data_IF_581822306800
#
_entry.id   IF_581822306800
#
_cell.length_a   1.000
_cell.length_b   1.000
_cell.length_c   1.000
_cell.angle_alpha   90.00
_cell.angle_beta   90.00
_cell.angle_gamma   90.00
#
_symmetry.space_group_name_H-M   'P 1'
#
loop_
_entity.id
_entity.type
_entity.pdbx_description
1 polymer ?
#
# COMPACT_ATOMS: atom_id res chain seq x y z
N UNK A 1 -38.29 -54.85 -18.59
CA UNK A 1 -38.02 -53.17 -18.00
C UNK A 1 -37.40 -52.82 -19.32
N UNK A 2 -38.37 -51.96 -20.33
CA UNK A 2 -37.92 -51.62 -21.45
C UNK A 2 -36.20 -50.82 -21.36
N UNK A 3 -35.25 -51.46 -22.48
CA UNK A 3 -33.99 -50.42 -22.49
C UNK A 3 -34.58 -48.96 -23.32
N UNK A 4 -35.72 -49.09 -23.72
CA UNK A 4 -35.82 -47.25 -24.61
C UNK A 4 -36.50 -46.81 -23.90
N UNK A 5 -36.94 -47.00 -22.60
CA UNK A 5 -37.37 -45.76 -21.62
C UNK A 5 -36.10 -45.32 -21.32
N UNK A 6 -35.46 -46.48 -20.69
CA UNK A 6 -34.18 -46.40 -19.43
C UNK A 6 -33.07 -45.53 -20.63
N UNK A 7 -32.99 -45.41 -21.96
CA UNK A 7 -32.07 -44.40 -22.71
C UNK A 7 -32.50 -43.28 -23.08
N UNK A 8 -33.76 -42.92 -22.81
CA UNK A 8 -34.68 -41.49 -22.73
C UNK A 8 -34.23 -41.28 -21.16
N UNK A 9 -34.62 -41.37 -20.03
CA UNK A 9 -34.44 -41.37 -18.90
C UNK A 9 -32.98 -41.03 -18.45
N UNK A 10 -32.18 -41.49 -19.10
CA UNK A 10 -30.18 -41.40 -19.58
C UNK A 10 -30.51 -40.23 -20.22
N UNK A 11 -30.48 -39.59 -21.26
CA UNK A 11 -30.72 -38.16 -22.20
C UNK A 11 -31.14 -37.21 -21.16
N UNK A 12 -32.81 -37.31 -20.99
CA UNK A 12 -33.15 -36.44 -20.05
C UNK A 12 -32.06 -35.99 -18.52
N UNK A 13 -31.63 -36.99 -18.25
CA UNK A 13 -30.64 -36.74 -17.29
C UNK A 13 -29.45 -35.97 -17.32
N UNK A 14 -28.80 -36.43 -18.48
CA UNK A 14 -27.50 -35.50 -19.03
C UNK A 14 -28.08 -34.16 -19.47
N UNK A 15 -29.31 -34.36 -20.22
CA UNK A 15 -29.28 -32.72 -20.43
C UNK A 15 -29.74 -31.86 -19.57
N UNK A 16 -29.93 -32.34 -18.73
CA UNK A 16 -30.71 -31.59 -17.31
C UNK A 16 -29.45 -31.48 -16.49
N UNK A 17 -28.50 -32.10 -16.59
CA UNK A 17 -26.88 -32.09 -15.72
C UNK A 17 -26.17 -31.22 -16.83
N UNK A 18 -26.09 -30.84 -18.20
CA UNK A 18 -25.55 -30.03 -18.65
C UNK A 18 -26.17 -28.51 -18.81
N UNK A 19 -27.45 -28.29 -18.34
CA UNK A 19 -28.28 -27.02 -18.00
C UNK A 19 -27.65 -26.89 -17.05
N UNK A 20 -28.03 -27.15 -15.79
CA UNK A 20 -27.65 -27.14 -14.46
C UNK A 20 -26.48 -26.55 -14.18
N UNK A 21 -25.62 -27.41 -14.40
CA UNK A 21 -23.94 -27.32 -14.47
C UNK A 21 -22.92 -26.10 -14.89
N UNK A 22 -23.72 -24.75 -15.77
CA UNK A 22 -23.06 -23.87 -16.46
C UNK A 22 -24.00 -22.79 -15.61
N UNK A 23 -25.10 -23.23 -15.27
CA UNK A 23 -26.25 -22.41 -14.07
C UNK A 23 -25.46 -22.13 -12.89
N UNK A 24 -24.56 -22.99 -12.64
CA UNK A 24 -23.72 -22.87 -10.99
C UNK A 24 -22.51 -22.36 -11.56
N UNK A 25 -21.84 -22.60 -12.17
CA UNK A 25 -21.03 -22.18 -12.61
C UNK A 25 -20.50 -20.59 -13.37
N UNK A 26 -22.40 -20.21 -13.72
CA UNK A 26 -22.14 -18.84 -13.65
C UNK A 26 -22.80 -18.33 -12.47
N UNK A 27 -23.51 -18.59 -11.76
CA UNK A 27 -23.99 -18.09 -10.10
C UNK A 27 -22.91 -17.76 -9.08
N UNK A 28 -21.83 -18.57 -9.64
CA UNK A 28 -20.34 -18.53 -9.43
C UNK A 28 -20.12 -17.12 -9.37
N UNK A 29 -19.69 -17.38 -10.36
CA UNK A 29 -18.75 -16.05 -11.43
C UNK A 29 -19.06 -14.80 -10.86
N UNK A 30 -20.78 -14.81 -10.75
CA UNK A 30 -21.21 -13.50 -10.40
C UNK A 30 -21.64 -13.15 -8.42
N UNK A 31 -21.29 -14.23 -7.88
CA UNK A 31 -21.03 -14.71 -5.85
C UNK A 31 -19.68 -14.21 -6.11
N UNK A 32 -18.92 -14.41 -6.44
CA UNK A 32 -17.18 -14.52 -6.06
C UNK A 32 -16.72 -12.83 -5.29
N UNK A 33 -17.35 -12.05 -5.89
CA UNK A 33 -17.04 -10.74 -5.44
C UNK A 33 -16.14 -10.22 -3.83
N UNK A 34 -16.15 -11.53 -2.98
CA UNK A 34 -16.00 -11.42 -2.13
C UNK A 34 -14.31 -11.70 -1.70
N UNK A 35 -13.81 -12.38 -2.94
CA UNK A 35 -12.66 -12.77 -2.46
C UNK A 35 -11.53 -11.83 -1.91
N UNK A 36 -11.55 -10.91 -3.43
CA UNK A 36 -10.54 -10.04 -4.09
C UNK A 36 -10.30 -8.79 -2.86
N UNK A 37 -11.90 -8.27 -2.50
CA UNK A 37 -12.08 -7.38 -1.61
C UNK A 37 -11.44 -7.29 -0.60
N UNK A 38 -11.03 -8.74 -0.02
CA UNK A 38 -10.57 -8.98 1.90
C UNK A 38 -8.99 -8.85 1.71
N UNK A 39 -8.62 -9.68 0.35
CA UNK A 39 -6.91 -9.52 0.02
C UNK A 39 -6.47 -8.22 0.50
N UNK A 40 -7.32 -7.56 -0.95
CA UNK A 40 -6.62 -5.98 -0.66
C UNK A 40 -7.01 -5.17 0.65
N UNK A 41 -8.13 -5.28 1.20
CA UNK A 41 -8.31 -4.66 2.40
C UNK A 41 -7.55 -4.82 3.68
N UNK A 42 -6.62 -6.34 3.76
CA UNK A 42 -6.02 -6.78 4.39
C UNK A 42 -4.20 -6.53 4.28
N UNK A 43 -4.16 -6.39 3.45
CA UNK A 43 -2.72 -5.79 2.48
C UNK A 43 -3.01 -4.33 3.05
N UNK A 44 -3.94 -3.46 2.71
CA UNK A 44 -4.16 -2.28 3.49
C UNK A 44 -4.05 -1.85 4.82
N UNK A 45 -4.66 -2.86 5.72
CA UNK A 45 -4.27 -2.90 6.82
C UNK A 45 -3.08 -2.96 7.68
N UNK A 46 -2.32 -4.15 7.12
CA UNK A 46 -0.83 -4.09 6.94
C UNK A 46 0.38 -3.10 6.27
N UNK A 47 -0.69 -2.42 4.87
CA UNK A 47 0.47 -1.65 4.78
C UNK A 47 -0.18 -0.14 5.70
N UNK A 48 -0.92 0.12 6.14
CA UNK A 48 -1.09 1.51 7.56
C UNK A 48 -0.24 0.58 7.93
N UNK A 49 -0.37 -0.47 8.80
CA UNK A 49 0.60 -0.31 9.77
C UNK A 49 2.05 -0.09 9.74
N UNK A 50 2.29 -0.60 8.47
CA UNK A 50 4.20 -0.21 8.19
C UNK A 50 3.98 1.07 8.27
N UNK A 51 3.22 1.93 7.42
CA UNK A 51 2.84 3.21 7.66
C UNK A 51 2.91 3.99 9.26
N UNK A 52 2.11 3.20 9.85
CA UNK A 52 2.38 4.07 11.51
C UNK A 52 3.85 3.60 11.95
N UNK A 53 4.46 2.79 11.77
CA UNK A 53 5.86 2.23 12.46
C UNK A 53 6.53 3.01 11.53
N UNK A 54 6.69 3.79 10.09
CA UNK A 54 7.68 4.97 10.00
C UNK A 54 6.95 5.99 10.40
N UNK A 55 5.69 6.51 10.50
CA UNK A 55 5.21 7.43 11.59
C UNK A 55 6.24 8.01 12.81
N UNK A 56 6.18 6.73 13.65
CA UNK A 56 6.60 6.42 14.81
C UNK A 56 8.08 6.71 14.75
N UNK A 57 8.88 5.83 13.82
CA UNK A 57 10.16 6.31 13.44
C UNK A 57 11.02 7.20 13.18
N UNK A 58 9.80 8.51 12.11
CA UNK A 58 10.41 9.53 12.19
C UNK A 58 9.77 10.35 12.79
N UNK A 59 9.44 10.40 13.85
CA UNK A 59 9.41 11.09 15.48
C UNK A 59 10.63 10.79 15.85
N UNK A 60 10.74 9.32 15.78
CA UNK A 60 12.39 9.29 17.31
C UNK A 60 13.66 10.57 16.20
N UNK A 61 13.83 9.97 14.91
CA UNK A 61 14.38 10.31 13.97
C UNK A 61 14.35 12.08 14.04
N UNK A 62 13.35 12.36 14.20
CA UNK A 62 13.34 13.92 14.06
C UNK A 62 13.86 14.52 15.56
N UNK A 63 14.06 13.79 16.46
CA UNK A 63 14.71 14.27 17.88
C UNK A 63 16.54 13.38 18.00
N UNK A 64 17.03 12.57 16.95
CA UNK A 64 18.46 12.08 16.91
C UNK A 64 18.98 13.06 16.97
N UNK A 65 20.11 12.42 17.54
CA UNK A 65 21.50 13.40 17.40
C UNK A 65 22.22 12.79 16.66
N UNK A 66 22.81 11.45 16.17
CA UNK A 66 23.29 10.90 15.10
C UNK A 66 23.31 9.75 14.05
N UNK A 67 23.73 10.15 13.42
CA UNK A 67 23.37 9.39 12.30
C UNK A 67 22.94 7.58 12.30
N UNK A 68 23.41 7.09 13.17
CA UNK A 68 23.31 5.61 13.36
C UNK A 68 21.65 5.76 14.25
N UNK A 69 21.06 6.40 14.71
CA UNK A 69 20.04 6.58 15.36
C UNK A 69 19.14 6.27 14.22
N UNK A 70 19.72 6.49 12.76
CA UNK A 70 18.33 7.00 11.48
C UNK A 70 18.25 5.65 11.43
N UNK A 71 18.93 4.35 11.47
CA UNK A 71 18.73 2.86 11.21
C UNK A 71 17.32 2.69 11.53
N UNK A 72 16.27 2.45 11.88
CA UNK A 72 14.94 2.55 12.50
C UNK A 72 14.36 2.88 11.20
N UNK A 73 14.60 4.15 11.20
CA UNK A 73 13.53 4.87 9.55
C UNK A 73 14.06 3.85 8.92
N UNK A 74 14.87 3.68 7.75
CA UNK A 74 15.83 3.11 7.00
C UNK A 74 14.89 2.16 6.81
N UNK A 75 14.69 0.72 8.33
CA UNK A 75 13.87 -0.53 7.94
C UNK A 75 12.70 0.11 8.06
N UNK A 76 11.69 0.86 8.46
CA UNK A 76 10.82 1.50 8.37
C UNK A 76 10.59 1.76 7.13
N UNK A 77 11.36 2.57 6.56
CA UNK A 77 11.02 3.11 4.92
C UNK A 77 10.99 1.99 4.07
N UNK A 78 11.55 0.89 4.12
CA UNK A 78 11.91 0.02 3.37
C UNK A 78 11.04 -0.95 3.13
N UNK A 79 10.07 -1.45 4.33
CA UNK A 79 8.85 -2.07 5.10
C UNK A 79 7.63 -1.74 4.42
N UNK A 80 7.47 -0.47 4.47
CA UNK A 80 6.47 0.97 4.51
C UNK A 80 6.45 0.67 2.81
N UNK A 81 7.03 1.10 2.08
CA UNK A 81 7.27 1.15 0.49
C UNK A 81 7.35 -0.45 -0.16
N UNK A 82 7.85 -1.37 0.43
CA UNK A 82 6.98 -2.28 0.11
C UNK A 82 6.16 -3.15 0.06
N UNK A 83 5.53 -3.15 1.01
CA UNK A 83 4.12 -2.98 1.57
C UNK A 83 3.34 -2.02 0.58
N UNK A 84 3.26 -0.87 0.45
CA UNK A 84 2.50 0.27 -0.35
C UNK A 84 2.26 -0.18 -1.83
N UNK A 85 3.36 -0.74 -2.55
CA UNK A 85 3.91 -1.36 -3.88
C UNK A 85 3.09 -2.69 -3.56
N UNK A 86 2.94 -3.42 -3.04
CA UNK A 86 1.91 -4.69 -2.80
C UNK A 86 0.91 -4.31 -2.62
N UNK A 87 0.75 -2.91 -2.40
CA UNK A 87 -1.45 -2.97 -1.98
C UNK A 87 -1.13 -2.12 -3.26
N UNK A 88 -1.16 -0.87 -4.12
CA UNK A 88 -1.00 -0.43 -5.62
C UNK A 88 -0.85 -1.80 -6.59
N UNK A 89 -0.66 -2.78 -6.26
CA UNK A 89 -0.81 -4.35 -7.41
C UNK A 89 -1.95 -5.26 -7.08
N UNK A 90 -2.19 -5.17 -5.67
CA UNK A 90 -3.42 -5.64 -4.92
C UNK A 90 -5.01 -4.85 -5.61
N UNK A 91 -4.91 -3.41 -5.64
CA UNK A 91 -5.88 -2.73 -5.54
C UNK A 91 -6.11 -2.12 -7.03
N UNK A 92 -5.59 -3.01 -8.31
CA UNK A 92 -6.08 -2.47 -9.72
C UNK A 92 -4.56 -2.11 -10.28
N UNK A 93 -3.52 -1.42 -9.64
CA UNK A 93 -2.15 -1.05 -10.41
C UNK A 93 -2.41 0.49 -10.05
N UNK A 94 -1.29 1.09 -10.67
CA UNK A 94 -0.56 2.36 -10.60
C UNK A 94 -1.97 3.86 -10.89
N UNK A 95 -3.12 3.49 -11.64
CA UNK A 95 -3.84 4.06 -12.05
C UNK A 95 -5.20 4.55 -11.02
N UNK A 96 -5.16 3.41 -10.13
CA UNK A 96 -6.14 3.10 -8.70
C UNK A 96 -5.28 3.86 -7.70
N UNK A 97 -4.02 3.67 -7.63
CA UNK A 97 -3.52 3.95 -6.21
C UNK A 97 -1.94 4.68 -6.52
N UNK A 98 -1.38 5.38 -6.21
CA UNK A 98 -0.09 6.20 -6.92
C UNK A 98 0.65 5.92 -5.79
N UNK A 99 2.37 5.68 -6.30
CA UNK A 99 2.85 5.35 -5.65
C UNK A 99 4.12 6.58 -5.22
N UNK A 100 4.24 6.05 -3.71
CA UNK A 100 5.10 7.56 -3.11
C UNK A 100 6.37 7.46 -3.07
N UNK A 101 6.59 8.57 -4.06
CA UNK A 101 8.48 8.80 -4.64
C UNK A 101 8.99 9.21 -3.46
N UNK A 102 8.22 10.13 -2.43
CA UNK A 102 9.00 10.44 -1.48
C UNK A 102 9.96 9.65 -0.62
N UNK A 103 9.23 8.19 -0.28
CA UNK A 103 10.47 7.49 0.44
C UNK A 103 11.12 7.06 -0.46
N UNK A 104 11.64 6.87 -1.33
CA UNK A 104 12.55 6.96 -2.18
C UNK A 104 13.61 8.24 -2.06
N UNK A 105 13.11 9.42 -2.05
CA UNK A 105 14.30 10.15 -1.90
C UNK A 105 13.97 10.46 -0.31
N UNK A 106 13.61 10.58 0.43
CA UNK A 106 14.07 10.14 2.21
C UNK A 106 14.99 9.14 2.51
N UNK A 107 14.34 7.73 1.53
CA UNK A 107 15.76 7.02 1.59
C UNK A 107 17.40 6.92 1.06
N UNK A 108 16.97 7.49 0.15
CA UNK A 108 18.28 8.39 -0.22
C UNK A 108 19.04 9.30 0.44
N UNK A 109 18.34 9.91 1.00
CA UNK A 109 18.53 11.43 2.01
C UNK A 109 19.08 10.66 3.34
N UNK A 110 18.85 9.65 3.91
CA UNK A 110 18.90 9.35 5.14
C UNK A 110 20.41 8.31 4.96
N UNK A 111 20.79 7.74 3.66
CA UNK A 111 21.71 7.01 3.38
C UNK A 111 22.70 8.05 3.51
N UNK A 112 22.36 8.90 2.64
CA UNK A 112 23.56 10.07 2.45
C UNK A 112 23.94 10.66 3.99
N UNK A 113 23.72 10.96 4.84
CA UNK A 113 23.40 11.19 6.12
C UNK A 113 24.60 10.33 7.03
N UNK A 114 24.31 8.70 5.88
CA UNK A 114 24.94 7.78 6.86
C UNK A 114 26.60 7.17 6.17
N UNK A 115 26.32 7.92 4.91
CA UNK A 115 27.68 7.45 4.20
C UNK A 115 28.95 8.28 4.67
N UNK A 116 28.68 9.09 5.89
CA UNK A 116 30.35 9.91 6.92
C UNK A 116 30.04 8.68 7.84
N UNK A 117 29.88 7.70 8.31
CA UNK A 117 29.94 6.83 9.42
C UNK A 117 29.25 7.59 10.42
N UNK A 118 29.16 6.83 11.63
CA UNK A 118 28.93 7.98 13.00
C UNK A 118 29.22 9.39 13.21
N UNK A 119 28.16 10.22 13.08
CA UNK A 119 29.00 11.53 13.46
C UNK A 119 27.29 12.31 14.18
N UNK A 120 27.40 12.86 14.64
CA UNK A 120 26.31 14.06 15.16
C UNK A 120 25.63 14.44 13.80
N UNK A 121 24.37 14.65 13.73
CA UNK A 121 24.00 15.34 12.63
C UNK A 121 24.13 16.81 13.16
N UNK A 122 23.80 17.82 11.74
CA UNK A 122 23.94 19.11 11.36
C UNK A 122 22.72 19.42 11.82
N UNK A 123 22.75 21.16 12.51
CA UNK A 123 21.15 21.10 12.86
C UNK A 123 20.14 21.69 11.28
N UNK A 124 20.44 21.62 10.54
CA UNK A 124 20.02 21.42 8.79
C UNK A 124 19.44 20.32 8.27
N UNK A 125 20.46 19.17 8.74
CA UNK A 125 19.86 17.85 8.85
C UNK A 125 18.68 17.53 9.81
N UNK A 126 18.66 17.93 10.90
CA UNK A 126 17.74 17.76 11.72
C UNK A 126 16.63 18.77 11.71
N UNK A 127 16.86 19.93 11.11
CA UNK A 127 15.55 20.57 10.53
C UNK A 127 15.05 19.77 9.53
N UNK A 128 15.92 19.42 8.93
CA UNK A 128 14.67 18.37 6.94
C UNK A 128 14.46 17.27 7.76
N UNK A 129 14.82 16.73 8.86
CA UNK A 129 14.22 15.50 9.50
C UNK A 129 12.40 15.61 10.35
N UNK A 130 12.96 16.77 10.95
CA UNK A 130 11.30 17.82 11.85
C UNK A 130 10.62 17.28 10.67
N UNK A 131 11.09 18.75 9.48
CA UNK A 131 10.07 19.06 8.91
C UNK A 131 9.45 17.71 7.74
N UNK A 132 10.43 16.74 7.31
CA UNK A 132 9.79 15.63 6.52
C UNK A 132 9.21 14.52 7.63
N UNK A 133 9.35 14.43 8.63
CA UNK A 133 8.45 14.11 9.93
C UNK A 133 7.01 14.56 10.16
N UNK A 134 6.83 16.01 9.99
CA UNK A 134 5.83 16.95 10.42
C UNK A 134 4.66 16.39 8.99
N UNK A 135 5.39 16.54 7.81
CA UNK A 135 4.30 16.36 6.22
C UNK A 135 4.38 15.06 6.16
N UNK A 136 5.07 14.35 6.94
CA UNK A 136 4.71 12.57 6.79
C UNK A 136 3.32 12.81 7.82
N UNK A 137 3.54 13.32 8.76
CA UNK A 137 2.09 13.03 9.97
C UNK A 137 0.26 13.68 9.15
N UNK A 138 0.76 14.68 8.75
CA UNK A 138 -0.38 14.78 7.53
C UNK A 138 -0.45 13.98 6.35
N UNK A 139 0.77 13.01 5.87
CA UNK A 139 0.39 12.28 4.77
C UNK A 139 -0.12 11.11 5.56
N UNK A 140 0.13 10.98 6.49
CA UNK A 140 -0.32 9.18 7.25
C UNK A 140 -2.07 9.90 7.58
N UNK A 141 -2.33 10.57 8.38
CA UNK A 141 -3.93 10.65 8.18
C UNK A 141 -4.83 11.14 7.16
N UNK A 142 -4.04 11.51 5.97
CA UNK A 142 -4.87 10.81 4.41
C UNK A 142 -4.55 9.49 4.34
N UNK A 143 -4.05 9.11 4.87
CA UNK A 143 -3.69 7.33 4.41
C UNK A 143 -4.44 6.76 4.70
N UNK A 144 -4.45 6.98 6.23
CA UNK A 144 -5.54 5.93 6.63
C UNK A 144 -7.11 6.17 6.79
N UNK A 145 -7.38 7.48 5.94
CA UNK A 145 -8.78 7.83 5.18
C UNK A 145 -9.01 6.93 4.00
N UNK A 146 -8.01 6.66 3.41
CA UNK A 146 -7.60 6.25 2.28
C UNK A 146 -8.96 5.08 1.82
N UNK A 147 -8.78 4.13 2.73
CA UNK A 147 -9.49 2.89 2.13
C UNK A 147 -11.09 3.26 2.74
N UNK A 148 -12.07 2.80 1.97
CA UNK A 148 -13.40 3.00 2.20
C UNK A 148 -14.18 2.10 3.12
N UNK A 149 -15.25 1.63 3.61
CA UNK A 149 -15.80 0.44 4.34
C UNK A 149 -15.87 -1.00 4.01
N UNK A 150 -16.01 -0.23 2.55
CA UNK A 150 -16.25 -1.60 1.29
C UNK A 150 -15.08 -2.29 1.03
N UNK A 151 -13.84 -1.78 1.22
CA UNK A 151 -12.76 -2.38 0.76
C UNK A 151 -12.41 -1.25 -0.84
N UNK A 152 -12.94 -0.20 -1.25
CA UNK A 152 -12.56 0.40 -2.36
C UNK A 152 -11.64 1.61 -1.68
N UNK A 153 -10.60 2.09 -2.63
CA UNK A 153 -9.76 3.22 -2.37
C UNK A 153 -10.43 4.18 -2.74
N UNK A 154 -10.64 5.24 -2.10
CA UNK A 154 -11.28 6.77 -2.04
C UNK A 154 -10.71 7.54 -2.89
N UNK A 155 -10.91 7.67 -3.80
CA UNK A 155 -10.41 8.48 -5.36
C UNK A 155 -9.49 10.09 -4.74
N UNK A 156 -10.61 10.84 -3.72
CA UNK A 156 -10.25 12.11 -3.58
C UNK A 156 -9.17 12.05 -2.36
N UNK A 157 -9.06 10.94 -1.01
CA UNK A 157 -7.99 10.92 -0.84
C UNK A 157 -6.52 10.65 -1.36
N UNK A 158 -6.56 9.28 -2.43
CA UNK A 158 -5.69 9.42 -3.03
C UNK A 158 -4.74 10.51 -4.05
N UNK A 159 -5.60 11.52 -4.42
CA UNK A 159 -5.89 12.51 -4.83
C UNK A 159 -4.85 13.39 -4.02
N UNK A 160 -5.21 13.42 -2.97
CA UNK A 160 -4.87 14.45 -2.28
C UNK A 160 -3.40 13.74 -1.38
N UNK A 161 -3.47 12.63 -1.40
CA UNK A 161 -1.82 11.74 -0.80
C UNK A 161 -0.83 12.02 -2.16
N UNK A 162 -1.58 11.82 -3.10
CA UNK A 162 -0.42 12.32 -4.38
C UNK A 162 0.29 13.51 -3.84
N UNK A 163 -0.47 14.75 -3.80
CA UNK A 163 -0.24 16.09 -3.89
C UNK A 163 0.46 15.82 -2.62
N UNK A 164 0.23 15.71 -1.60
CA UNK A 164 1.50 15.62 -0.44
C UNK A 164 2.76 15.23 -0.91
N UNK A 165 2.67 13.75 -1.39
CA UNK A 165 3.79 13.24 -1.76
C UNK A 165 4.57 14.28 -3.11
N UNK A 166 4.42 14.70 -3.80
CA UNK A 166 5.19 15.79 -4.62
C UNK A 166 5.96 16.88 -3.89
N UNK A 167 4.69 17.32 -2.98
CA UNK A 167 5.44 18.17 -2.01
C UNK A 167 6.48 17.73 -1.01
N UNK A 168 6.44 16.88 -0.55
CA UNK A 168 7.39 16.10 0.26
C UNK A 168 8.69 15.59 -0.64
N UNK A 169 8.38 14.73 -1.81
CA UNK A 169 9.68 14.47 -2.44
C UNK A 169 10.03 15.88 -3.22
N UNK A 170 9.30 17.16 -3.60
CA UNK A 170 9.97 18.40 -3.98
C UNK A 170 10.83 19.07 -2.70
N UNK A 171 10.25 18.68 -1.92
CA UNK A 171 11.01 18.87 -0.65
C UNK A 171 12.23 18.05 -0.26
N UNK A 172 12.27 17.06 -0.20
CA UNK A 172 13.82 16.01 0.03
C UNK A 172 14.60 16.24 -1.53
N UNK A 173 13.99 15.95 -2.53
CA UNK A 173 15.09 16.33 -3.77
C UNK A 173 16.13 17.98 -3.76
N UNK A 174 15.11 18.86 -2.95
CA UNK A 174 16.07 20.56 -3.09
C UNK A 174 17.48 20.14 -1.80
N UNK A 175 16.57 19.31 -0.76
CA UNK A 175 17.64 19.36 0.31
C UNK A 175 18.47 18.23 0.03
N UNK A 176 18.21 17.48 -1.21
CA UNK A 176 19.75 16.13 -1.52
C UNK A 176 20.05 16.69 -2.35
N UNK A 177 19.96 17.84 -2.93
CA UNK A 177 20.95 18.10 -4.13
C UNK A 177 21.74 19.36 -3.67
N UNK A 178 21.86 19.96 -2.68
CA UNK A 178 22.66 20.72 -0.93
C UNK A 178 23.37 20.27 -0.65
#
# INVERSE_FOLDING_TARGET
MNHKIIRKLVLYIVVLFLIIWPIHQLAQMLGHQKEDHNATHLLFQVSLFQMEILKSSLEEASQSKSTNELDPVRRALYSAEYTHERLILAAGGKEELGSLSFMNQLSQFIQRLQLGGVRALKADETLTLKEAQKQFGHMYEIYEKMMASNGEIISSQNSELSKLDRELTSFLRKKGLQ
#
